data_IF_711843995334
#
_entry.id   IF_711843995334
#
_cell.length_a   1.000
_cell.length_b   1.000
_cell.length_c   1.000
_cell.angle_alpha   90.00
_cell.angle_beta   90.00
_cell.angle_gamma   90.00
#
_symmetry.space_group_name_H-M   'P 1'
#
loop_
_entity.id
_entity.type
_entity.pdbx_description
1 polymer ?
#
# COMPACT_ATOMS: atom_id res chain seq x y z
N UNK A 1 -31.52 23.81 -20.78
CA UNK A 1 -30.70 24.06 -20.21
C UNK A 1 -30.88 23.79 -18.60
N UNK A 2 -30.56 22.57 -17.97
CA UNK A 2 -30.47 22.25 -17.18
C UNK A 2 -28.99 22.61 -15.98
N UNK A 3 -29.63 23.65 -14.80
CA UNK A 3 -28.57 24.17 -13.72
C UNK A 3 -27.39 23.20 -13.54
N UNK A 4 -26.43 23.44 -14.19
CA UNK A 4 -24.99 22.79 -13.66
C UNK A 4 -25.04 23.14 -12.33
N UNK A 5 -24.55 22.54 -10.88
CA UNK A 5 -24.47 23.06 -9.56
C UNK A 5 -23.10 23.81 -9.70
N UNK A 6 -23.24 24.90 -9.09
CA UNK A 6 -21.82 25.59 -8.90
C UNK A 6 -20.64 24.67 -7.92
N UNK A 7 -20.09 24.11 -8.79
CA UNK A 7 -18.87 22.70 -8.66
C UNK A 7 -17.58 24.23 -8.78
N UNK A 8 -16.63 24.21 -7.10
CA UNK A 8 -15.88 24.70 -7.05
C UNK A 8 -15.12 24.09 -8.02
N UNK A 9 -14.44 25.33 -8.63
CA UNK A 9 -12.52 25.00 -9.66
C UNK A 9 -11.75 23.87 -8.88
N UNK A 10 -11.36 23.11 -9.48
CA UNK A 10 -10.13 22.13 -8.63
C UNK A 10 -9.50 23.09 -8.38
N UNK A 11 -8.78 24.02 -8.67
CA UNK A 11 -8.20 25.35 -7.96
C UNK A 11 -8.52 25.65 -6.67
N UNK A 12 -9.71 25.92 -6.61
CA UNK A 12 -10.33 26.65 -5.65
C UNK A 12 -10.80 25.50 -4.56
N UNK A 13 -11.02 24.72 -4.72
CA UNK A 13 -11.73 23.78 -3.64
C UNK A 13 -9.81 22.73 -3.41
N UNK A 14 -8.69 23.08 -4.21
CA UNK A 14 -7.35 22.70 -3.28
C UNK A 14 -6.98 23.74 -2.46
N UNK A 15 -7.35 25.10 -3.12
CA UNK A 15 -6.91 26.48 -2.28
C UNK A 15 -7.21 26.07 -0.49
N UNK A 16 -9.23 26.09 -0.60
CA UNK A 16 -9.50 25.77 0.27
C UNK A 16 -9.35 24.67 1.64
N UNK A 17 -9.32 23.49 0.74
CA UNK A 17 -8.34 22.02 1.85
C UNK A 17 -7.25 22.53 2.19
N UNK A 18 -5.98 23.68 1.99
CA UNK A 18 -5.14 23.87 2.24
C UNK A 18 -4.95 24.34 3.12
N UNK A 19 -6.29 25.45 3.26
CA UNK A 19 -6.42 26.64 4.56
C UNK A 19 -7.10 26.08 5.75
N UNK A 20 -8.21 25.16 5.12
CA UNK A 20 -8.27 24.10 6.38
C UNK A 20 -7.45 23.34 7.20
N UNK A 21 -6.78 22.74 6.16
CA UNK A 21 -5.67 22.21 6.78
C UNK A 21 -4.48 22.80 7.87
N UNK A 22 -4.27 24.43 7.31
CA UNK A 22 -2.96 24.96 7.74
C UNK A 22 -3.58 25.67 9.20
N UNK A 23 -5.26 25.61 9.07
CA UNK A 23 -6.31 26.13 10.67
C UNK A 23 -6.09 24.88 11.68
N UNK A 24 -6.49 23.65 11.10
CA UNK A 24 -6.26 22.30 11.84
C UNK A 24 -5.16 22.05 12.57
N UNK A 25 -4.10 22.48 11.76
CA UNK A 25 -2.80 22.00 12.44
C UNK A 25 -2.58 23.26 13.70
N UNK A 26 -2.73 24.46 13.19
CA UNK A 26 -2.69 24.81 14.42
C UNK A 26 -3.70 24.73 15.94
N UNK A 27 -4.48 24.39 15.02
CA UNK A 27 -5.80 24.14 16.36
C UNK A 27 -5.04 23.16 17.36
N UNK A 28 -4.46 22.01 16.45
CA UNK A 28 -4.32 21.09 16.80
C UNK A 28 -2.47 21.16 17.78
N UNK A 29 -1.86 22.06 17.94
CA UNK A 29 -0.55 22.52 18.12
C UNK A 29 -1.07 23.81 19.81
N UNK A 30 -1.80 24.45 19.30
CA UNK A 30 -2.43 25.10 20.72
C UNK A 30 -3.13 23.94 21.56
N UNK A 31 -3.82 23.28 21.05
CA UNK A 31 -4.80 22.28 22.13
C UNK A 31 -3.62 21.26 22.73
N UNK A 32 -2.34 21.29 22.56
CA UNK A 32 -1.24 20.07 22.58
C UNK A 32 -0.36 21.46 23.69
N UNK A 33 -0.71 22.45 23.15
CA UNK A 33 0.22 22.95 24.50
C UNK A 33 -1.06 23.34 26.12
N UNK A 34 -1.81 23.41 25.66
CA UNK A 34 -2.93 23.29 27.14
C UNK A 34 -3.67 21.95 27.38
N UNK A 35 -3.30 21.16 26.92
CA UNK A 35 -3.13 19.79 27.53
C UNK A 35 -4.62 19.54 27.63
N UNK A 36 -5.38 19.92 26.69
CA UNK A 36 -6.89 19.79 26.75
C UNK A 36 -7.09 18.33 25.67
N UNK A 37 -7.52 17.11 26.27
CA UNK A 37 -7.66 16.10 25.51
C UNK A 37 -9.15 16.09 24.59
N UNK A 38 -9.92 16.63 25.09
CA UNK A 38 -11.10 16.97 23.90
C UNK A 38 -10.53 17.84 22.90
N UNK A 39 -10.12 18.84 22.94
CA UNK A 39 -9.72 19.57 21.66
C UNK A 39 -8.84 18.88 20.90
N UNK A 40 -7.58 18.45 21.57
CA UNK A 40 -7.02 17.45 20.88
C UNK A 40 -7.71 16.54 19.25
N UNK A 41 -8.64 15.88 19.98
CA UNK A 41 -9.07 14.89 19.36
C UNK A 41 -10.33 15.71 18.14
N UNK A 42 -10.92 16.53 19.04
CA UNK A 42 -11.52 17.76 18.02
C UNK A 42 -10.87 18.36 16.86
N UNK A 43 -9.45 18.77 17.64
CA UNK A 43 -8.81 19.24 16.09
C UNK A 43 -8.05 18.19 15.32
N UNK A 44 -7.89 16.89 15.85
CA UNK A 44 -7.68 15.40 14.83
C UNK A 44 -8.94 15.70 13.50
N UNK A 45 -9.83 15.27 14.34
CA UNK A 45 -11.16 14.87 13.38
C UNK A 45 -11.04 16.19 12.09
N UNK A 46 -10.99 17.93 12.80
CA UNK A 46 -11.38 18.15 11.55
C UNK A 46 -9.98 18.29 10.65
N UNK A 47 -8.31 18.14 11.17
CA UNK A 47 -7.42 17.85 10.37
C UNK A 47 -7.68 16.40 9.66
N UNK A 48 -8.76 15.43 9.72
CA UNK A 48 -9.08 14.46 9.33
C UNK A 48 -9.76 14.54 7.95
N UNK A 49 -10.77 15.95 8.19
CA UNK A 49 -11.69 16.37 7.43
C UNK A 49 -11.31 17.46 6.23
N UNK A 50 -9.91 18.03 6.56
CA UNK A 50 -9.50 18.94 5.70
C UNK A 50 -8.18 17.88 5.15
N UNK A 51 -7.82 16.82 4.94
CA UNK A 51 -7.36 15.52 4.31
C UNK A 51 -7.91 15.39 3.95
N UNK A 52 -9.49 14.57 3.92
CA UNK A 52 -10.26 14.12 2.44
C UNK A 52 -10.46 15.25 1.81
N UNK A 53 -11.32 16.41 2.32
CA UNK A 53 -11.31 18.16 1.39
C UNK A 53 -10.19 18.15 0.46
N UNK A 54 -8.90 18.05 0.99
CA UNK A 54 -7.80 17.65 0.00
C UNK A 54 -7.60 16.71 -1.37
N UNK A 55 -7.38 15.09 -0.39
CA UNK A 55 -8.21 14.05 -1.71
C UNK A 55 -9.05 14.46 -2.66
N UNK A 56 -10.41 15.13 -2.52
CA UNK A 56 -10.91 15.68 -3.46
C UNK A 56 -10.91 16.36 -4.35
N UNK A 57 -9.83 17.67 -3.52
CA UNK A 57 -9.57 18.71 -4.60
C UNK A 57 -8.52 17.65 -5.53
N UNK A 58 -7.60 17.01 -4.95
CA UNK A 58 -6.80 16.49 -5.85
C UNK A 58 -7.33 15.45 -6.62
N UNK A 59 -8.41 14.56 -6.47
CA UNK A 59 -8.97 13.98 -7.75
C UNK A 59 -9.30 14.77 -8.58
N UNK A 60 -10.00 15.93 -8.22
CA UNK A 60 -10.42 16.76 -9.49
C UNK A 60 -10.06 17.38 -10.72
N UNK A 61 -8.36 17.70 -9.97
CA UNK A 61 -7.34 17.97 -10.62
C UNK A 61 -6.62 16.92 -11.54
N UNK A 62 -6.75 15.68 -11.15
CA UNK A 62 -6.41 15.03 -11.74
C UNK A 62 -7.64 14.60 -13.38
N UNK A 63 -8.68 14.66 -13.14
CA UNK A 63 -10.17 14.97 -13.93
C UNK A 63 -9.95 16.26 -14.95
N UNK A 64 -9.12 16.59 -14.47
CA UNK A 64 -8.48 18.42 -15.41
C UNK A 64 -7.28 17.67 -16.29
N UNK A 65 -6.06 17.00 -16.15
CA UNK A 65 -5.07 16.71 -16.45
C UNK A 65 -4.99 15.80 -17.45
N UNK A 66 -6.43 15.45 -18.56
CA UNK A 66 -6.41 14.69 -19.33
C UNK A 66 -6.93 13.19 -19.18
N UNK A 67 -7.45 13.11 -17.67
CA UNK A 67 -8.13 11.67 -17.42
C UNK A 67 -9.05 11.16 -19.01
N UNK A 68 -9.48 9.68 -18.56
CA UNK A 68 -10.83 9.44 -19.39
C UNK A 68 -12.22 10.10 -19.01
N UNK A 69 -12.46 10.59 -20.29
CA UNK A 69 -13.65 12.03 -19.59
C UNK A 69 -15.08 11.54 -19.38
N UNK A 70 -15.12 9.78 -19.00
CA UNK A 70 -16.39 9.12 -18.94
C UNK A 70 -15.74 8.04 -17.57
N UNK A 71 -16.04 8.33 -16.72
CA UNK A 71 -15.64 7.44 -15.73
C UNK A 71 -16.19 5.76 -16.01
N UNK A 72 -15.80 4.52 -15.89
CA UNK A 72 -16.27 3.66 -16.28
C UNK A 72 -17.32 3.11 -15.04
N UNK A 73 -18.72 2.45 -15.70
CA UNK A 73 -20.10 2.16 -14.90
C UNK A 73 -19.96 0.69 -15.10
N UNK A 74 -20.63 -0.03 -14.20
CA UNK A 74 -21.45 -1.28 -14.43
C UNK A 74 -22.94 -1.13 -13.37
N UNK A 75 -23.95 -1.57 -14.30
CA UNK A 75 -25.17 -1.27 -13.65
C UNK A 75 -25.38 0.46 -13.13
N UNK A 76 -25.20 0.88 -13.71
CA UNK A 76 -25.29 2.57 -12.98
C UNK A 76 -24.35 2.61 -12.05
N UNK A 77 -23.17 1.67 -11.44
CA UNK A 77 -22.30 2.39 -10.31
C UNK A 77 -21.40 2.35 -10.91
N UNK A 78 -20.73 3.91 -10.29
CA UNK A 78 -19.71 4.50 -10.72
C UNK A 78 -18.06 3.47 -10.40
N UNK A 79 -17.06 2.83 -10.62
CA UNK A 79 -16.29 2.28 -10.40
C UNK A 79 -14.97 3.53 -9.86
N UNK A 80 -15.69 3.57 -8.68
CA UNK A 80 -14.27 3.79 -7.84
C UNK A 80 -13.89 3.02 -6.49
N UNK A 81 -12.64 3.31 -6.58
CA UNK A 81 -11.77 2.70 -5.23
C UNK A 81 -11.01 2.84 -4.12
N UNK A 82 -11.29 2.49 -3.08
CA UNK A 82 -10.52 3.37 -1.99
C UNK A 82 -8.90 3.09 -2.21
N UNK A 83 -8.23 4.17 -2.11
CA UNK A 83 -6.51 3.66 -1.84
C UNK A 83 -6.29 4.61 -0.43
N UNK A 84 -5.97 3.19 -0.01
CA UNK A 84 -5.43 3.28 1.84
C UNK A 84 -4.09 3.61 1.32
N UNK A 85 -3.58 4.29 2.15
CA UNK A 85 -1.78 4.69 2.12
C UNK A 85 -1.63 5.21 3.25
N UNK A 86 -0.34 5.08 4.04
CA UNK A 86 0.24 5.27 5.51
C UNK A 86 0.24 7.06 5.26
N UNK A 87 0.13 7.65 6.39
CA UNK A 87 0.68 9.08 5.89
C UNK A 87 1.95 9.51 7.01
N UNK A 88 2.42 8.74 7.96
CA UNK A 88 3.47 9.46 8.55
C UNK A 88 4.81 9.57 8.01
N UNK A 89 5.89 9.91 8.71
CA UNK A 89 7.00 10.65 8.08
C UNK A 89 7.88 9.37 7.54
N UNK A 90 8.43 9.15 6.28
CA UNK A 90 9.06 8.26 5.74
C UNK A 90 7.96 7.49 4.50
N UNK A 91 7.11 8.18 4.84
CA UNK A 91 5.55 7.42 3.69
C UNK A 91 5.37 8.02 2.25
N UNK A 92 6.26 9.14 2.51
CA UNK A 92 6.24 9.81 1.18
C UNK A 92 6.63 9.12 -0.39
N UNK A 93 7.40 8.24 -0.56
CA UNK A 93 7.70 7.49 -1.59
C UNK A 93 6.26 7.04 -1.77
N UNK A 94 5.80 6.06 -0.89
CA UNK A 94 4.85 5.38 -1.10
C UNK A 94 3.17 6.60 -1.05
N UNK A 95 3.33 7.25 -1.34
CA UNK A 95 2.08 8.43 -1.54
C UNK A 95 2.26 8.81 -2.86
N UNK A 96 3.37 9.01 -3.12
CA UNK A 96 3.80 9.49 -4.63
C UNK A 96 3.75 8.49 -5.46
N UNK A 97 4.09 6.92 -5.41
CA UNK A 97 3.50 5.94 -6.27
C UNK A 97 2.09 5.87 -6.02
N UNK A 98 1.37 5.88 -5.04
CA UNK A 98 0.23 5.76 -5.40
C UNK A 98 -0.70 7.12 -6.17
N UNK A 99 0.15 8.03 -6.34
CA UNK A 99 -0.79 9.55 -6.94
C UNK A 99 -0.24 9.08 -8.10
N UNK A 100 0.38 8.08 -8.58
CA UNK A 100 0.79 8.02 -10.12
C UNK A 100 -0.33 6.77 -10.80
N UNK A 101 -0.93 5.87 -9.95
CA UNK A 101 -0.85 4.88 -9.60
C UNK A 101 -2.50 5.44 -9.97
N UNK A 102 -3.08 6.66 -9.07
CA UNK A 102 -4.55 7.41 -9.78
C UNK A 102 -4.71 7.96 -10.70
N UNK A 103 -2.64 8.92 -11.07
CA UNK A 103 -3.04 9.23 -12.85
C UNK A 103 -3.30 8.58 -13.28
N UNK A 104 -2.69 6.82 -13.02
CA UNK A 104 -2.91 5.81 -14.61
C UNK A 104 -4.21 5.12 -14.68
N UNK A 105 -4.77 5.13 -13.11
CA UNK A 105 -6.03 4.82 -13.41
C UNK A 105 -7.19 5.58 -13.81
N UNK A 106 -7.05 7.44 -13.67
CA UNK A 106 -7.77 7.91 -13.81
C UNK A 106 -7.96 8.14 -15.45
N UNK A 107 -6.53 7.79 -16.18
CA UNK A 107 -7.13 7.80 -17.93
C UNK A 107 -7.42 6.65 -18.38
N UNK A 108 -8.16 5.66 -17.59
CA UNK A 108 -8.41 3.87 -17.93
C UNK A 108 -9.83 4.21 -17.54
N UNK A 109 -10.42 5.62 -16.82
CA UNK A 109 -12.29 5.59 -16.36
C UNK A 109 -12.24 4.90 -14.83
N UNK A 110 -11.14 4.84 -14.33
CA UNK A 110 -11.10 3.88 -12.76
C UNK A 110 -10.83 5.05 -11.85
N UNK A 111 -11.57 5.77 -11.14
CA UNK A 111 -11.16 6.64 -9.96
C UNK A 111 -10.91 5.96 -8.99
N UNK A 112 -10.18 6.77 -7.89
CA UNK A 112 -9.74 6.47 -6.58
C UNK A 112 -9.43 7.61 -5.78
N UNK A 113 -10.01 6.81 -4.74
CA UNK A 113 -10.58 7.92 -3.64
C UNK A 113 -9.33 7.88 -2.64
N UNK A 114 -7.94 8.56 -2.41
CA UNK A 114 -7.42 7.94 -1.56
C UNK A 114 -7.82 8.50 -0.27
N UNK A 115 -6.94 7.72 0.81
CA UNK A 115 -7.86 7.76 1.93
C UNK A 115 -6.20 7.77 2.99
N UNK A 116 -5.32 9.00 3.29
CA UNK A 116 -4.57 8.18 4.39
C UNK A 116 -4.96 8.45 5.37
N UNK A 117 -3.59 7.36 6.31
CA UNK A 117 -4.13 6.93 7.52
C UNK A 117 -2.81 7.14 8.39
N UNK A 118 -2.84 6.88 9.65
CA UNK A 118 -1.77 6.91 10.53
C UNK A 118 -1.05 5.64 10.42
N UNK A 119 0.09 5.59 10.27
CA UNK A 119 1.01 4.31 10.04
C UNK A 119 1.11 3.24 11.39
N UNK A 120 1.13 3.47 12.22
CA UNK A 120 0.87 2.59 13.78
C UNK A 120 -1.00 1.95 13.08
N UNK A 121 -1.62 2.34 12.30
CA UNK A 121 -2.99 1.96 11.87
C UNK A 121 -3.14 1.24 10.52
N UNK A 122 -2.05 1.71 9.92
CA UNK A 122 -1.91 0.94 8.29
C UNK A 122 -2.39 -0.17 7.92
N UNK A 123 -0.83 -1.18 9.19
CA UNK A 123 -1.15 -2.34 8.98
C UNK A 123 -2.75 -3.36 9.88
N UNK A 124 -2.21 -2.47 11.33
CA UNK A 124 -3.04 -3.43 11.96
C UNK A 124 -4.91 -3.09 11.99
N UNK A 125 -5.19 -1.92 10.99
CA UNK A 125 -6.37 -1.75 11.18
C UNK A 125 -6.94 -1.97 9.77
N UNK A 126 -6.12 -1.97 8.66
CA UNK A 126 -6.33 -2.06 7.17
C UNK A 126 -6.20 -3.15 6.51
N UNK A 127 -5.12 -3.07 6.62
CA UNK A 127 -4.30 -4.40 5.71
C UNK A 127 -4.84 -5.73 6.11
N UNK A 128 -4.31 -6.08 7.59
CA UNK A 128 -5.06 -7.41 8.17
C UNK A 128 -6.06 -7.43 8.12
N UNK A 129 -7.40 -6.76 8.52
CA UNK A 129 -8.37 -6.78 7.85
C UNK A 129 -9.32 -6.60 6.78
N UNK A 130 -7.99 -6.39 5.87
CA UNK A 130 -8.87 -5.73 4.26
C UNK A 130 -9.62 -4.99 4.15
N UNK A 131 -9.65 -3.53 5.33
CA UNK A 131 -10.28 -2.58 4.30
C UNK A 131 -10.01 -1.51 4.04
N UNK A 132 -9.70 -2.11 2.49
CA UNK A 132 -8.97 -1.31 1.97
C UNK A 132 -9.58 -1.99 0.03
N UNK A 133 -9.67 -1.23 -1.09
CA UNK A 133 -9.85 -1.70 -2.39
C UNK A 133 -8.07 -2.04 -3.00
N UNK A 134 -7.56 -0.68 -2.63
CA UNK A 134 -6.16 -0.29 -2.94
C UNK A 134 -5.05 -0.01 -1.97
N UNK A 135 -3.98 -0.60 -1.97
CA UNK A 135 -3.09 -0.54 -1.19
C UNK A 135 -1.90 -1.03 -1.40
N UNK A 136 -0.52 -0.10 -0.84
CA UNK A 136 0.86 -0.28 -1.38
C UNK A 136 1.60 -0.85 -0.47
N UNK A 137 2.20 -2.23 -0.04
CA UNK A 137 2.87 -2.85 0.81
C UNK A 137 3.68 -3.60 0.29
N UNK A 138 4.68 -4.07 1.34
CA UNK A 138 5.82 -5.46 0.51
C UNK A 138 6.17 -6.51 1.57
N UNK A 139 6.69 -7.29 1.15
CA UNK A 139 7.55 -8.36 2.08
C UNK A 139 8.93 -8.01 1.69
N UNK A 140 9.50 -8.68 2.93
CA UNK A 140 11.33 -8.87 2.64
C UNK A 140 11.48 -10.47 1.78
N UNK A 141 12.00 -9.93 0.94
CA UNK A 141 12.65 -11.10 -0.19
C UNK A 141 13.25 -11.93 0.67
N UNK A 142 13.12 -13.46 0.52
CA UNK A 142 14.21 -14.18 1.15
C UNK A 142 14.99 -15.71 -0.28
N UNK A 143 15.87 -16.28 0.52
CA UNK A 143 16.13 -17.66 -0.42
C UNK A 143 15.29 -18.37 -0.32
N UNK A 144 13.89 -18.65 0.76
CA UNK A 144 13.46 -19.77 0.72
C UNK A 144 12.10 -19.58 0.06
N UNK A 145 11.78 -19.00 -1.08
CA UNK A 145 10.39 -18.48 -1.77
C UNK A 145 9.52 -20.05 -1.57
N UNK A 146 9.88 -21.22 -1.53
CA UNK A 146 8.99 -22.46 -1.78
C UNK A 146 8.50 -22.42 0.28
N UNK A 147 9.19 -22.05 0.80
CA UNK A 147 8.58 -22.05 2.48
C UNK A 147 7.91 -20.41 2.82
N UNK A 148 8.49 -19.29 2.30
CA UNK A 148 8.21 -18.52 3.34
C UNK A 148 7.25 -17.52 2.12
N UNK A 149 6.76 -17.59 1.29
CA UNK A 149 6.05 -17.25 0.08
C UNK A 149 4.98 -18.27 0.14
N UNK A 150 4.36 -19.33 0.70
CA UNK A 150 3.41 -19.88 0.77
C UNK A 150 2.52 -19.01 1.86
N UNK A 151 2.98 -18.49 2.98
CA UNK A 151 1.56 -17.53 3.99
C UNK A 151 1.57 -16.30 3.09
N UNK A 152 1.74 -15.98 2.31
CA UNK A 152 1.30 -14.48 1.60
C UNK A 152 0.51 -15.06 0.71
N UNK A 153 0.66 -16.21 0.03
CA UNK A 153 -0.52 -16.94 -1.02
C UNK A 153 -1.60 -17.90 -0.59
N UNK A 154 -1.23 -18.08 0.80
CA UNK A 154 -2.25 -19.08 1.30
C UNK A 154 -3.56 -19.10 1.20
N UNK A 155 -4.16 -19.97 1.24
CA UNK A 155 -6.33 -19.75 0.94
C UNK A 155 -7.22 -19.54 2.31
N UNK A 156 -7.43 -18.58 2.33
CA UNK A 156 -8.38 -18.38 3.61
C UNK A 156 -8.50 -19.58 4.20
N UNK A 157 -8.81 -20.01 5.43
CA UNK A 157 -9.13 -20.89 6.04
C UNK A 157 -10.40 -20.14 7.12
N UNK A 158 -11.74 -21.25 7.37
CA UNK A 158 -12.26 -20.72 8.89
C UNK A 158 -10.95 -21.67 9.70
N UNK A 159 -10.96 -20.43 11.22
CA UNK A 159 -10.25 -20.72 12.18
C UNK A 159 -11.38 -21.90 13.12
N UNK A 160 -11.21 -21.99 14.14
CA UNK A 160 -11.65 -23.07 15.79
C UNK A 160 -12.74 -21.78 15.83
N UNK A 161 -12.61 -20.53 16.09
CA UNK A 161 -13.17 -19.81 16.55
C UNK A 161 -14.30 -19.01 15.70
N UNK A 162 -14.65 -19.42 14.79
CA UNK A 162 -15.30 -18.80 13.48
C UNK A 162 -14.76 -17.94 12.55
N UNK A 163 -13.79 -17.47 13.05
CA UNK A 163 -12.53 -16.47 12.32
C UNK A 163 -12.37 -16.78 11.04
N UNK A 164 -11.46 -16.10 10.24
CA UNK A 164 -10.85 -16.15 8.95
C UNK A 164 -9.67 -16.67 8.62
N UNK A 165 -8.92 -17.02 9.01
CA UNK A 165 -7.40 -17.57 9.05
C UNK A 165 -7.18 -16.91 7.82
N UNK A 166 -6.07 -16.17 7.51
CA UNK A 166 -5.53 -15.42 6.27
C UNK A 166 -4.00 -15.55 5.82
N UNK A 167 -3.51 -16.30 7.24
CA UNK A 167 -2.12 -16.07 7.20
C UNK A 167 -1.56 -14.59 6.86
N UNK A 168 -0.79 -14.69 5.70
CA UNK A 168 -0.22 -12.98 5.44
C UNK A 168 -0.55 -12.74 3.92
N UNK A 169 -1.69 -13.45 3.80
CA UNK A 169 -2.47 -13.46 2.36
C UNK A 169 -3.73 -12.25 2.93
N UNK A 170 -3.31 -10.76 2.84
CA UNK A 170 -4.02 -9.97 3.16
C UNK A 170 -5.05 -9.69 1.98
N UNK A 171 -4.67 -9.90 0.75
CA UNK A 171 -5.46 -9.80 -0.67
C UNK A 171 -7.17 -10.89 -0.63
N UNK A 172 -6.43 -11.97 0.49
CA UNK A 172 -7.86 -13.25 0.19
C UNK A 172 -8.05 -13.81 -0.81
N UNK A 173 -6.84 -13.65 -2.00
CA UNK A 173 -7.17 -14.74 -3.18
C UNK A 173 -6.29 -15.96 -3.47
N UNK A 174 -5.94 -16.67 -2.40
CA UNK A 174 -5.11 -18.04 -2.28
C UNK A 174 -5.93 -18.63 -3.04
N UNK A 175 -5.79 -19.79 -3.08
CA UNK A 175 -6.98 -21.42 -3.34
C UNK A 175 -5.89 -22.43 -3.45
N UNK A 176 -6.35 -23.32 -3.63
CA UNK A 176 -6.01 -24.67 -2.80
C UNK A 176 -4.96 -25.30 -4.24
N UNK A 177 -5.04 -25.12 -5.30
CA UNK A 177 -3.89 -25.53 -5.91
C UNK A 177 -2.80 -24.62 -5.77
N UNK A 178 -2.73 -23.27 -5.28
CA UNK A 178 -1.72 -22.62 -4.80
C UNK A 178 -1.14 -23.40 -3.67
N UNK A 179 -1.68 -23.33 -2.76
CA UNK A 179 -1.22 -24.12 -1.40
C UNK A 179 -0.71 -25.70 -1.24
N UNK A 180 -1.48 -26.22 -2.59
CA UNK A 180 -0.81 -27.75 -2.95
C UNK A 180 0.34 -27.52 -3.48
N UNK A 181 0.41 -26.70 -4.31
CA UNK A 181 1.52 -26.26 -5.42
C UNK A 181 3.08 -26.17 -4.49
N UNK A 182 2.93 -25.04 -3.26
CA UNK A 182 3.64 -25.10 -1.82
C UNK A 182 3.92 -25.83 -1.30
N UNK A 183 2.77 -26.33 -1.14
CA UNK A 183 3.13 -27.81 0.09
C UNK A 183 3.78 -28.91 -0.52
N UNK A 184 3.91 -29.28 -1.72
CA UNK A 184 5.15 -30.01 -2.70
C UNK A 184 5.94 -29.42 -2.33
N UNK A 185 6.29 -28.31 -3.13
CA UNK A 185 7.43 -27.63 -3.42
C UNK A 185 8.30 -27.76 -2.03
N UNK A 186 7.78 -27.38 -0.99
CA UNK A 186 8.37 -27.29 0.24
C UNK A 186 9.23 -28.56 1.11
N UNK A 187 8.68 -29.45 0.37
CA UNK A 187 9.19 -31.20 0.56
C UNK A 187 9.75 -32.21 -0.52
N UNK A 188 10.03 -30.92 -1.29
CA UNK A 188 10.73 -31.26 -2.99
C UNK A 188 12.57 -31.14 -2.17
N UNK A 189 13.20 -32.31 -2.75
CA UNK A 189 14.40 -32.50 -2.50
C UNK A 189 15.30 -32.19 -3.81
N UNK A 190 14.62 -32.15 -4.69
CA UNK A 190 14.81 -32.06 -5.98
C UNK A 190 15.10 -30.43 -6.74
N UNK A 191 15.56 -29.59 -6.72
CA UNK A 191 16.18 -28.11 -7.10
C UNK A 191 15.37 -28.36 -8.55
N UNK A 192 15.64 -29.51 -9.42
CA UNK A 192 14.73 -28.78 -10.79
C UNK A 192 13.24 -29.32 -10.79
N UNK A 193 12.86 -29.99 -9.58
CA UNK A 193 11.42 -30.44 -9.31
C UNK A 193 10.71 -29.55 -9.02
N UNK A 194 11.71 -28.85 -7.71
CA UNK A 194 10.73 -27.70 -6.89
C UNK A 194 10.74 -26.49 -7.66
N UNK A 195 11.80 -26.00 -8.18
CA UNK A 195 11.21 -25.29 -9.54
C UNK A 195 10.52 -25.05 -10.41
N UNK A 196 10.05 -26.62 -10.95
CA UNK A 196 9.11 -26.07 -12.01
C UNK A 196 7.78 -26.09 -11.35
N UNK A 197 8.08 -26.49 -9.85
CA UNK A 197 6.33 -26.48 -8.81
C UNK A 197 6.12 -24.98 -8.82
N UNK A 198 7.25 -24.21 -8.51
CA UNK A 198 7.25 -22.93 -8.29
C UNK A 198 6.80 -21.90 -8.95
N UNK A 199 7.22 -22.47 -10.51
CA UNK A 199 7.26 -21.99 -11.33
C UNK A 199 5.40 -21.94 -11.94
N UNK A 200 5.08 -23.21 -11.60
CA UNK A 200 3.60 -23.30 -11.90
C UNK A 200 2.19 -22.73 -10.99
N UNK A 201 3.08 -22.51 -9.53
CA UNK A 201 2.34 -21.84 -8.41
C UNK A 201 2.35 -20.26 -8.65
N UNK A 202 3.11 -19.69 -9.09
CA UNK A 202 3.65 -18.52 -9.51
C UNK A 202 2.54 -17.85 -11.21
N UNK A 203 2.81 -18.84 -11.77
CA UNK A 203 1.65 -18.84 -12.77
C UNK A 203 0.21 -18.75 -12.54
N UNK A 204 0.10 -19.85 -11.52
CA UNK A 204 -1.67 -19.44 -11.07
C UNK A 204 -1.77 -18.01 -9.90
N UNK A 205 -0.36 -17.44 -9.42
CA UNK A 205 -0.88 -16.54 -8.43
C UNK A 205 -0.76 -15.37 -9.27
N UNK A 206 -0.08 -15.27 -10.72
CA UNK A 206 -0.17 -14.44 -11.75
C UNK A 206 -1.81 -14.36 -11.87
N UNK A 207 -2.60 -15.47 -12.72
CA UNK A 207 -3.75 -15.55 -13.14
C UNK A 207 -4.45 -14.61 -11.96
N UNK A 208 -4.76 -15.16 -10.19
CA UNK A 208 -5.82 -14.76 -9.95
C UNK A 208 -5.22 -13.34 -9.33
N UNK A 209 -4.32 -12.66 -9.80
CA UNK A 209 -4.14 -11.15 -10.02
C UNK A 209 -4.33 -10.66 -9.09
N UNK A 210 -4.70 -11.20 -7.23
CA UNK A 210 -4.60 -10.07 -5.63
C UNK A 210 -3.54 -9.09 -5.83
N UNK A 211 -2.87 -9.37 -6.32
CA UNK A 211 -1.36 -8.29 -6.40
C UNK A 211 -0.64 -7.79 -7.51
N UNK A 212 -0.27 -6.77 -7.84
CA UNK A 212 0.73 -6.49 -8.79
C UNK A 212 1.85 -5.48 -8.97
N UNK A 213 2.95 -6.45 -9.02
CA UNK A 213 4.72 -6.46 -8.58
C UNK A 213 4.56 -4.78 -9.61
N UNK A 214 4.89 -3.46 -8.79
CA UNK A 214 5.55 -2.46 -9.39
C UNK A 214 6.88 -2.48 -9.98
N UNK A 215 7.65 -2.67 -8.72
CA UNK A 215 9.18 -2.39 -8.77
C UNK A 215 9.87 -2.94 -7.76
N UNK A 216 11.20 -3.75 -7.68
CA UNK A 216 12.02 -4.33 -6.46
C UNK A 216 12.54 -2.90 -5.56
N UNK A 217 12.96 -2.97 -4.73
CA UNK A 217 13.35 -1.88 -3.76
C UNK A 217 14.28 -2.49 -3.34
N UNK A 218 15.23 -1.61 -4.40
CA UNK A 218 17.38 -1.89 -3.57
C UNK A 218 17.39 -1.70 -2.72
N UNK A 219 18.51 -2.45 -2.09
CA UNK A 219 19.15 -2.65 -0.13
C UNK A 219 20.11 -1.19 -0.71
N UNK A 220 20.20 -0.50 -0.48
CA UNK A 220 21.05 0.81 -0.64
C UNK A 220 21.53 0.79 1.17
N UNK A 221 23.54 0.39 0.69
CA UNK A 221 24.28 0.62 1.84
C UNK A 221 24.90 1.97 1.59
N UNK A 222 25.33 2.60 2.91
CA UNK A 222 26.69 3.36 2.62
C UNK A 222 27.66 3.01 3.72
N UNK A 223 28.63 2.92 3.09
CA UNK A 223 29.75 2.63 3.93
C UNK A 223 30.85 3.38 3.57
N UNK A 224 31.88 3.43 4.56
CA UNK A 224 32.93 4.26 4.39
C UNK A 224 33.98 3.57 3.95
N UNK A 225 34.85 4.58 3.09
CA UNK A 225 35.95 3.59 2.46
C UNK A 225 37.02 3.23 2.49
N UNK A 226 36.62 3.41 3.84
CA UNK A 226 37.81 2.38 4.94
C UNK A 226 37.52 1.55 5.12
N UNK A 227 36.04 0.89 4.81
CA UNK A 227 35.85 -0.38 5.25
C UNK A 227 35.63 -1.42 4.48
N UNK A 228 36.08 -2.22 4.42
CA UNK A 228 36.34 -3.74 3.55
C UNK A 228 35.24 -4.64 3.42
N UNK A 229 34.85 -5.43 3.49
CA UNK A 229 33.75 -6.68 2.74
C UNK A 229 32.13 -6.03 3.41
N UNK A 230 31.75 -4.41 3.52
CA UNK A 230 31.04 -3.92 3.47
C UNK A 230 29.87 -3.76 2.42
N UNK A 231 28.62 -4.09 2.66
CA UNK A 231 27.51 -3.72 1.57
C UNK A 231 26.21 -4.08 1.89
N UNK A 232 25.28 -4.06 0.25
CA UNK A 232 24.26 -5.17 0.18
C UNK A 232 24.57 -6.49 -0.41
N UNK A 233 24.01 -7.43 0.57
CA UNK A 233 24.38 -8.90 0.79
C UNK A 233 23.44 -9.13 0.39
N UNK A 234 22.22 -8.80 -0.32
CA UNK A 234 21.17 -9.50 -1.24
C UNK A 234 20.10 -10.33 0.02
N UNK A 235 20.85 -11.75 -0.78
CA UNK A 235 20.08 -12.57 0.04
C UNK A 235 20.91 -13.97 0.76
N UNK A 236 22.49 -12.97 0.45
CA UNK A 236 23.49 -13.84 1.24
C UNK A 236 23.55 -13.32 2.55
N UNK A 237 24.02 -14.42 3.28
CA UNK A 237 24.13 -14.12 5.08
C UNK A 237 25.76 -13.56 4.87
N UNK A 238 25.91 -12.72 5.71
CA UNK A 238 27.10 -11.89 5.94
C UNK A 238 27.74 -12.34 6.82
N UNK A 239 29.22 -12.74 6.38
CA UNK A 239 30.34 -12.87 7.25
C UNK A 239 30.75 -11.55 8.05
N UNK A 240 30.18 -11.53 8.77
CA UNK A 240 30.52 -10.45 9.55
C UNK A 240 32.30 -10.65 10.19
N UNK A 241 32.29 -11.40 10.37
CA UNK A 241 34.52 -12.08 11.40
C UNK A 241 35.17 -11.46 9.87
N UNK A 242 34.21 -11.21 8.33
CA UNK A 242 35.27 -10.71 7.23
C UNK A 242 34.93 -9.21 7.08
N UNK A 243 34.20 -8.40 7.69
CA UNK A 243 33.81 -7.10 7.56
C UNK A 243 34.96 -6.04 9.01
N UNK A 244 35.63 -5.38 8.44
CA UNK A 244 36.85 -4.20 8.90
C UNK A 244 37.14 -3.34 8.29
N UNK A 245 37.87 -2.36 8.99
CA UNK A 245 38.97 -1.60 8.50
C UNK A 245 39.96 -1.87 7.66
N UNK A 246 39.99 -1.45 6.92
CA UNK A 246 41.34 -1.23 6.00
C UNK A 246 42.74 -0.25 6.58
N UNK A 247 43.83 -0.62 6.30
CA UNK A 247 44.96 -0.12 7.02
C UNK A 247 45.47 1.10 6.67
#
# INVERSE_FOLDING_TARGET
LAAQPLTLSPVTAGQRASLMTQAARLELGEAQSRGSASEVREARAQLTEATHARAGADELRLLSDGGAKVQRMKAGKPLTLRFVLPSGPGSEPIRATGTRIAKALTRIGVRTKMKQVPDEEYFAKHITTGDYDLAIYSWPGTAYPATDARPIFAKPAAAADGSLLVEQNYTRVGTNQIDQLFDQASKELDDGARNDLIKRADARIWAAAGSVPLYQRPQLVAASEKVANAGAFGFETPRYQDIGFEK
#
